data_IF_667235318347
#
_entry.id   IF_667235318347
#
_cell.length_a   1.000
_cell.length_b   1.000
_cell.length_c   1.000
_cell.angle_alpha   90.00
_cell.angle_beta   90.00
_cell.angle_gamma   90.00
#
_symmetry.space_group_name_H-M   'P 1'
#
loop_
_entity.id
_entity.type
_entity.pdbx_description
1 polymer ?
#
# COMPACT_ATOMS: atom_id res chain seq x y z
N UNK A 1 0.79 -9.06 10.61
CA UNK A 1 0.34 -8.05 9.37
C UNK A 1 -0.29 -6.89 9.95
N UNK A 2 0.35 -5.54 10.04
CA UNK A 2 -0.58 -4.55 10.78
C UNK A 2 -1.23 -4.06 9.89
N UNK A 3 -2.84 -3.97 10.33
CA UNK A 3 -4.26 -2.99 9.83
C UNK A 3 -3.87 -2.15 8.78
N UNK A 4 -2.78 -1.24 8.81
CA UNK A 4 -2.31 -0.27 8.16
C UNK A 4 -1.58 -0.63 7.28
N UNK A 5 -1.25 -1.39 7.00
CA UNK A 5 0.13 -2.02 5.63
C UNK A 5 -1.27 -2.76 4.48
N UNK A 6 -2.20 -3.44 5.33
CA UNK A 6 -3.30 -3.72 4.45
C UNK A 6 -4.02 -2.48 3.59
N UNK A 7 -4.46 -1.95 4.35
CA UNK A 7 -5.23 -0.55 3.89
C UNK A 7 -4.06 0.11 3.14
N UNK A 8 -2.79 0.55 3.11
CA UNK A 8 -2.22 1.02 2.14
C UNK A 8 -1.97 0.59 0.99
N UNK A 9 -1.79 -0.73 0.89
CA UNK A 9 -1.95 -1.59 -0.36
C UNK A 9 -3.30 -1.25 -0.96
N UNK A 10 -4.21 -1.35 -0.78
CA UNK A 10 -5.51 -1.43 -1.29
C UNK A 10 -5.76 0.29 -2.09
N UNK A 11 -4.91 0.70 -0.90
CA UNK A 11 -4.92 2.72 -1.08
C UNK A 11 -3.73 3.16 -2.91
N UNK A 12 -2.91 2.05 -2.70
CA UNK A 12 -2.30 2.36 -3.99
C UNK A 12 -2.58 1.81 -5.06
N UNK A 13 -2.85 0.10 -4.75
CA UNK A 13 -3.47 -0.59 -5.75
C UNK A 13 -4.64 -1.14 -6.03
N UNK A 14 -4.88 -1.79 -7.29
CA UNK A 14 -6.51 -2.46 -7.14
C UNK A 14 -6.14 -3.84 -6.74
N UNK A 15 -7.23 -4.36 -6.50
CA UNK A 15 -6.95 -5.71 -6.33
C UNK A 15 -6.32 -6.62 -7.77
N UNK A 16 -7.21 -6.50 -8.97
CA UNK A 16 -6.56 -6.87 -10.20
C UNK A 16 -4.76 -6.70 -10.50
N UNK A 17 -4.45 -5.50 -10.28
CA UNK A 17 -3.01 -5.71 -9.94
C UNK A 17 -2.09 -6.06 -8.91
N UNK A 18 -2.76 -5.96 -7.95
CA UNK A 18 -1.74 -6.91 -6.72
C UNK A 18 -2.17 -8.72 -7.33
N UNK A 19 -2.95 -8.78 -8.09
CA UNK A 19 -3.22 -10.63 -8.28
C UNK A 19 -2.13 -10.40 -9.77
N UNK A 20 -2.05 -9.73 -10.57
CA UNK A 20 -1.52 -9.90 -11.93
C UNK A 20 0.11 -9.34 -11.99
N UNK A 21 0.31 -7.94 -11.29
CA UNK A 21 1.51 -7.69 -11.54
C UNK A 21 2.59 -7.51 -10.11
N UNK A 22 1.94 -7.68 -8.76
CA UNK A 22 1.85 -7.43 -7.74
C UNK A 22 1.62 -8.79 -6.97
N UNK A 23 1.52 -9.75 -7.21
CA UNK A 23 2.02 -10.74 -6.59
C UNK A 23 2.54 -11.84 -5.70
N UNK A 24 3.87 -11.18 -5.69
CA UNK A 24 4.96 -11.28 -4.75
C UNK A 24 5.47 -9.89 -3.26
N UNK A 25 6.28 -10.21 -2.85
CA UNK A 25 6.59 -9.44 -1.79
C UNK A 25 7.59 -7.81 -2.42
N UNK A 26 8.18 -8.34 -3.21
CA UNK A 26 9.47 -8.31 -4.16
C UNK A 26 9.05 -7.31 -4.52
N UNK A 27 7.93 -7.71 -5.85
CA UNK A 27 7.44 -7.38 -6.71
C UNK A 27 6.62 -5.89 -5.77
N UNK A 28 5.79 -5.96 -4.74
CA UNK A 28 5.37 -5.32 -3.64
C UNK A 28 6.19 -4.03 -3.69
N UNK A 29 7.38 -4.62 -3.34
CA UNK A 29 8.71 -3.40 -2.91
C UNK A 29 8.96 -2.48 -3.70
N UNK A 30 9.42 -3.39 -5.53
CA UNK A 30 9.39 -2.52 -6.02
C UNK A 30 8.52 -0.93 -6.92
N UNK A 31 7.58 -1.17 -6.04
CA UNK A 31 6.13 -0.07 -6.20
C UNK A 31 6.56 1.40 -5.51
N UNK A 32 7.01 2.07 -6.16
CA UNK A 32 7.61 3.41 -5.68
C UNK A 32 6.78 3.75 -4.57
N UNK A 33 5.70 4.08 -4.56
CA UNK A 33 5.04 4.73 -3.39
C UNK A 33 4.92 3.79 -2.48
N UNK A 34 4.90 2.21 -2.62
CA UNK A 34 4.95 1.27 -1.07
C UNK A 34 6.33 1.09 -0.69
N UNK A 35 7.38 1.24 -1.52
CA UNK A 35 8.70 1.28 -1.11
C UNK A 35 8.47 2.76 -0.16
N UNK A 36 8.20 3.81 -0.21
CA UNK A 36 8.43 4.76 -0.16
C UNK A 36 7.61 4.65 1.94
N UNK A 37 6.60 4.11 1.43
CA UNK A 37 5.79 3.96 2.69
C UNK A 37 6.32 2.74 3.75
N UNK A 38 7.20 0.99 2.80
CA UNK A 38 7.60 0.78 3.97
C UNK A 38 9.03 1.38 4.64
N UNK A 39 9.84 2.13 4.07
CA UNK A 39 10.66 2.50 4.34
C UNK A 39 10.14 3.22 5.74
N UNK A 40 9.06 4.30 5.80
CA UNK A 40 8.50 5.16 6.69
C UNK A 40 7.94 4.19 7.65
N UNK A 41 6.86 3.32 7.61
CA UNK A 41 6.66 2.73 8.33
C UNK A 41 7.01 1.83 9.30
N UNK A 42 8.44 0.96 9.38
CA UNK A 42 9.87 0.04 9.52
C UNK A 42 10.16 1.30 10.72
N UNK A 43 10.24 2.39 10.71
CA UNK A 43 10.46 3.36 11.66
C UNK A 43 9.34 3.63 13.14
N UNK A 44 8.75 3.28 12.80
CA UNK A 44 7.02 3.00 13.53
C UNK A 44 6.72 2.14 14.80
N UNK A 45 6.49 2.35 15.83
CA UNK A 45 6.45 1.48 16.82
C UNK A 45 5.22 0.18 16.18
N UNK A 46 4.39 -0.91 16.65
CA UNK A 46 3.65 -1.80 16.20
C UNK A 46 2.31 -1.52 16.35
N UNK A 47 2.34 -0.87 17.54
CA UNK A 47 1.01 0.24 17.53
C UNK A 47 0.40 1.29 17.22
N UNK A 48 1.27 1.80 16.00
CA UNK A 48 0.96 3.05 15.09
C UNK A 48 -0.14 2.79 14.44
N UNK A 49 -1.21 3.73 14.34
CA UNK A 49 -2.41 4.13 14.13
C UNK A 49 -2.20 5.03 12.99
N UNK A 50 -2.52 5.20 11.97
CA UNK A 50 -3.01 6.34 11.01
C UNK A 50 -3.55 6.28 9.87
N UNK A 51 -4.87 7.41 9.70
CA UNK A 51 -5.82 7.10 9.16
C UNK A 51 -5.43 6.81 7.05
N UNK A 52 -5.46 5.65 6.75
CA UNK A 52 -5.17 5.80 5.18
C UNK A 52 -5.81 6.24 3.82
N UNK A 53 -5.35 7.14 3.23
CA UNK A 53 -6.96 7.65 2.27
C UNK A 53 -6.09 7.41 0.91
N UNK A 54 -7.19 6.79 0.28
CA UNK A 54 -6.83 6.29 -1.28
C UNK A 54 -5.88 7.44 -2.61
N UNK A 55 -5.16 6.50 -3.20
CA UNK A 55 -4.37 7.53 -4.19
C UNK A 55 -5.32 8.28 -4.92
N UNK A 56 -4.95 9.61 -5.50
CA UNK A 56 -5.53 10.00 -6.83
C UNK A 56 -5.95 9.32 -8.02
N UNK A 57 -5.05 8.31 -7.89
CA UNK A 57 -5.31 7.21 -8.85
C UNK A 57 -6.03 6.25 -8.86
N UNK A 58 -6.39 5.81 -7.51
CA UNK A 58 -7.19 4.34 -7.14
C UNK A 58 -8.78 5.66 -7.25
N UNK A 59 -8.85 6.75 -6.52
CA UNK A 59 -9.88 7.86 -6.20
C UNK A 59 -10.63 7.91 -7.67
N UNK A 60 -9.46 8.24 -8.67
CA UNK A 60 -10.06 8.33 -10.31
C UNK A 60 -10.93 7.10 -10.50
N UNK A 61 -10.41 6.02 -10.87
CA UNK A 61 -10.86 4.39 -11.37
C UNK A 61 -12.16 4.03 -10.84
N UNK A 62 -12.17 4.80 -9.27
CA UNK A 62 -14.33 4.69 -9.01
C UNK A 62 -15.00 5.40 -9.62
N UNK A 63 -14.63 6.22 -9.82
CA UNK A 63 -16.01 7.30 -10.56
C UNK A 63 -15.65 7.35 -12.16
#
# INVERSE_FOLDING_TARGET
>A
MHRICHRQIHAVLTESELARQYATVDALLEHPELKVFVSWVKTKPDDFFVATSKSARIRKRRR
#
